data_IF_056149267761
#
_entry.id   IF_056149267761
#
_cell.length_a   1.000
_cell.length_b   1.000
_cell.length_c   1.000
_cell.angle_alpha   90.00
_cell.angle_beta   90.00
_cell.angle_gamma   90.00
#
_symmetry.space_group_name_H-M   'P 1'
#
loop_
_entity.id
_entity.type
_entity.pdbx_description
1 polymer ?
#
# COMPACT_ATOMS: atom_id res chain seq x y z
N UNK A 1 7.06 -15.89 -41.27
CA UNK A 1 6.77 -16.31 -39.74
C UNK A 1 6.45 -14.73 -39.09
N UNK A 2 5.02 -14.66 -38.48
CA UNK A 2 4.74 -13.40 -38.18
C UNK A 2 4.91 -13.61 -36.87
N UNK A 3 5.94 -12.86 -36.17
CA UNK A 3 5.94 -12.32 -34.90
C UNK A 3 4.97 -12.05 -33.87
N UNK A 4 4.37 -13.20 -32.93
CA UNK A 4 3.65 -12.87 -32.41
C UNK A 4 4.08 -11.35 -31.39
N UNK A 5 3.36 -10.03 -31.96
CA UNK A 5 3.50 -9.08 -30.57
C UNK A 5 2.60 -10.21 -29.25
N UNK A 6 3.57 -9.85 -27.99
CA UNK A 6 3.04 -9.98 -26.90
C UNK A 6 1.67 -9.01 -26.98
N UNK A 7 1.06 -9.67 -26.67
CA UNK A 7 -1.39 -9.55 -25.97
C UNK A 7 -0.90 -8.28 -25.12
N UNK A 8 -0.77 -7.51 -25.22
CA UNK A 8 -1.16 -6.08 -24.42
C UNK A 8 -2.69 -6.68 -23.98
N UNK A 9 -2.96 -6.78 -23.19
CA UNK A 9 -4.29 -6.82 -21.89
C UNK A 9 -5.37 -5.46 -22.91
N UNK A 10 -6.74 -5.99 -23.08
CA UNK A 10 -7.56 -5.29 -24.32
C UNK A 10 -8.48 -4.04 -22.46
N UNK A 11 -8.63 -3.17 -22.45
CA UNK A 11 -9.56 -2.13 -21.86
C UNK A 11 -10.71 -3.28 -21.22
N UNK A 12 -11.21 -3.63 -21.93
CA UNK A 12 -12.30 -4.47 -20.82
C UNK A 12 -11.48 -5.58 -20.00
N UNK A 13 -10.43 -6.62 -20.57
CA UNK A 13 -9.97 -7.11 -19.58
C UNK A 13 -9.00 -6.56 -18.25
N UNK A 14 -8.53 -5.43 -18.58
CA UNK A 14 -8.07 -4.59 -17.41
C UNK A 14 -9.24 -4.07 -16.49
N UNK A 15 -9.96 -3.57 -17.30
CA UNK A 15 -11.29 -3.24 -16.14
C UNK A 15 -12.13 -4.36 -15.22
N UNK A 16 -11.87 -5.55 -15.77
CA UNK A 16 -12.17 -6.74 -15.38
C UNK A 16 -11.24 -7.39 -14.24
N UNK A 17 -10.18 -7.21 -14.66
CA UNK A 17 -8.98 -6.98 -12.97
C UNK A 17 -9.35 -5.92 -12.43
N UNK A 18 -9.52 -5.35 -12.54
CA UNK A 18 -9.03 -4.14 -11.48
C UNK A 18 -10.68 -4.18 -10.51
N UNK A 19 -11.66 -4.33 -11.38
CA UNK A 19 -13.39 -4.86 -10.43
C UNK A 19 -12.94 -5.79 -9.69
N UNK A 20 -11.97 -6.46 -10.21
CA UNK A 20 -11.76 -7.90 -9.20
C UNK A 20 -11.11 -7.79 -8.12
N UNK A 21 -9.94 -7.03 -7.90
CA UNK A 21 -9.19 -6.31 -6.91
C UNK A 21 -10.07 -5.43 -5.74
N UNK A 22 -11.17 -4.97 -6.30
CA UNK A 22 -11.68 -4.50 -4.98
C UNK A 22 -12.33 -5.52 -4.45
N UNK A 23 -12.16 -6.87 -4.33
CA UNK A 23 -12.64 -8.30 -3.71
C UNK A 23 -11.36 -8.36 -2.71
N UNK A 24 -10.41 -7.85 -3.06
CA UNK A 24 -9.06 -8.64 -2.57
C UNK A 24 -8.98 -8.11 -1.00
N UNK A 25 -8.51 -8.59 -0.17
CA UNK A 25 -8.34 -9.01 1.14
C UNK A 25 -7.28 -8.64 1.59
N UNK A 26 -6.86 -7.32 1.68
CA UNK A 26 -5.14 -6.91 2.24
C UNK A 26 -4.88 -7.16 3.34
N UNK A 27 -5.18 -7.72 4.26
CA UNK A 27 -4.89 -8.26 5.60
C UNK A 27 -4.97 -9.19 6.06
N UNK A 28 -5.09 -10.08 4.81
CA UNK A 28 -4.82 -12.03 5.16
C UNK A 28 -3.94 -12.38 5.47
N UNK A 29 -2.77 -12.35 5.05
CA UNK A 29 -1.72 -12.48 5.64
C UNK A 29 -1.26 -11.80 6.90
N UNK A 30 -1.30 -10.47 6.97
CA UNK A 30 -1.51 -9.97 8.30
C UNK A 30 -2.08 -10.26 9.91
N UNK A 31 -2.86 -10.70 9.19
CA UNK A 31 -3.90 -11.65 10.49
C UNK A 31 -3.52 -12.90 10.32
N UNK A 32 -2.81 -13.77 9.61
CA UNK A 32 -2.33 -14.75 10.15
C UNK A 32 -1.08 -15.01 11.01
N UNK A 33 -0.35 -14.01 10.76
CA UNK A 33 1.05 -13.24 11.55
C UNK A 33 0.30 -13.00 13.17
N UNK A 34 -0.90 -12.30 13.10
CA UNK A 34 -1.19 -11.90 14.35
C UNK A 34 -1.79 -13.52 15.27
N UNK A 35 -2.65 -14.40 14.33
CA UNK A 35 -3.23 -15.48 15.12
C UNK A 35 -1.67 -16.35 15.38
N UNK A 36 -0.71 -16.24 14.62
CA UNK A 36 0.12 -17.19 15.61
C UNK A 36 1.15 -16.95 16.04
N UNK A 37 1.20 -15.51 16.54
CA UNK A 37 1.83 -15.20 17.22
C UNK A 37 1.30 -15.04 18.60
N UNK A 38 0.17 -15.58 18.84
CA UNK A 38 -0.79 -15.89 20.43
C UNK A 38 -0.18 -14.44 21.11
N UNK A 39 -0.71 -14.48 22.69
CA UNK A 39 -0.28 -13.98 23.86
C UNK A 39 0.90 -13.13 24.10
N UNK A 40 2.04 -14.21 24.08
CA UNK A 40 3.29 -14.00 24.19
C UNK A 40 4.12 -13.14 23.19
N UNK A 41 3.71 -13.42 21.73
CA UNK A 41 4.41 -12.59 20.97
C UNK A 41 3.30 -11.39 20.15
N UNK A 42 2.74 -11.17 20.92
CA UNK A 42 1.17 -10.03 20.79
C UNK A 42 2.09 -9.02 19.76
N UNK A 43 3.30 -8.06 20.47
CA UNK A 43 3.71 -7.07 20.29
C UNK A 43 4.30 -7.25 18.44
N UNK A 44 5.29 -8.48 19.09
CA UNK A 44 6.07 -8.76 17.46
C UNK A 44 5.17 -9.34 16.33
N UNK A 45 4.30 -10.07 17.09
CA UNK A 45 2.76 -10.43 15.66
C UNK A 45 2.27 -8.96 14.80
N UNK A 46 2.35 -8.16 15.76
CA UNK A 46 1.40 -7.16 15.31
C UNK A 46 2.42 -5.98 14.05
N UNK A 47 3.84 -5.85 14.69
CA UNK A 47 5.24 -5.46 14.14
C UNK A 47 4.67 -6.35 12.53
N UNK A 48 5.21 -7.72 12.69
CA UNK A 48 5.35 -8.16 11.32
C UNK A 48 3.80 -8.08 10.67
N UNK A 49 2.89 -7.45 10.90
CA UNK A 49 1.59 -7.74 10.50
C UNK A 49 1.24 -6.37 9.95
N UNK A 50 2.13 -5.37 10.17
CA UNK A 50 2.36 -3.83 9.52
C UNK A 50 3.00 -4.25 8.12
N UNK A 51 4.52 -4.73 8.37
CA UNK A 51 5.27 -4.89 7.14
C UNK A 51 4.14 -5.41 6.13
N UNK A 52 3.96 -6.93 6.78
CA UNK A 52 3.14 -7.38 5.71
C UNK A 52 2.09 -6.75 4.86
N UNK A 53 1.22 -6.07 5.86
CA UNK A 53 0.05 -4.84 5.14
C UNK A 53 0.47 -3.95 4.55
N UNK A 54 1.83 -3.65 4.66
CA UNK A 54 2.27 -2.25 3.67
C UNK A 54 2.79 -3.18 2.53
N UNK A 55 3.53 -4.59 2.61
CA UNK A 55 3.76 -5.09 1.57
C UNK A 55 3.03 -5.67 0.02
N UNK A 56 2.00 -6.13 0.65
CA UNK A 56 0.74 -6.81 -0.15
C UNK A 56 -0.24 -5.29 -0.45
N UNK A 57 -0.12 -3.93 0.54
CA UNK A 57 -0.67 -2.91 -0.09
C UNK A 57 -0.13 -2.41 -1.19
N UNK A 58 1.52 -2.56 -1.28
CA UNK A 58 2.59 -1.82 -2.42
C UNK A 58 2.46 -2.77 -3.45
N UNK A 59 2.41 -3.98 -3.42
CA UNK A 59 2.51 -4.94 -4.44
C UNK A 59 1.13 -4.73 -5.44
N UNK A 60 -0.07 -4.86 -4.79
CA UNK A 60 -1.65 -4.39 -5.17
C UNK A 60 -1.52 -3.41 -6.05
N UNK A 61 -0.88 -2.08 -5.36
CA UNK A 61 -0.88 -0.70 -6.04
C UNK A 61 -0.57 -0.66 -7.34
N UNK A 62 1.11 -1.26 -6.87
CA UNK A 62 1.96 -1.37 -8.68
C UNK A 62 1.18 -2.04 -9.88
N UNK A 63 0.79 -3.16 -9.15
CA UNK A 63 -0.30 -3.81 -10.27
C UNK A 63 -0.86 -3.54 -10.45
N UNK A 64 -1.65 -2.58 -9.93
CA UNK A 64 -3.33 -1.84 -10.84
C UNK A 64 -2.67 -0.73 -11.43
N UNK A 65 -1.78 -0.02 -10.66
CA UNK A 65 -1.34 0.66 -11.50
C UNK A 65 -0.55 0.73 -12.49
N UNK A 66 0.20 -0.60 -12.55
CA UNK A 66 0.82 -0.52 -13.80
C UNK A 66 -0.04 -1.09 -14.91
N UNK A 67 -1.29 -1.45 -14.62
CA UNK A 67 -2.10 -2.28 -15.83
C UNK A 67 -2.96 -1.11 -16.50
N UNK A 68 -3.75 -0.15 -15.29
CA UNK A 68 -4.28 0.54 -15.37
C UNK A 68 -3.67 2.47 -16.69
N UNK A 69 -2.46 2.39 -16.05
CA UNK A 69 -1.35 3.36 -16.99
C UNK A 69 -0.37 2.88 -17.73
N UNK A 70 -0.44 1.67 -18.14
CA UNK A 70 0.87 0.87 -18.90
C UNK A 70 1.69 1.54 -18.49
N UNK A 71 2.09 0.93 -17.54
CA UNK A 71 3.46 1.33 -17.05
C UNK A 71 4.48 0.22 -17.60
N UNK A 72 5.79 1.09 -17.80
CA UNK A 72 6.90 0.03 -18.05
C UNK A 72 7.27 -0.62 -16.92
N UNK A 73 8.21 -1.49 -17.19
CA UNK A 73 8.91 -2.09 -16.29
C UNK A 73 10.04 -0.92 -15.12
N UNK A 74 10.30 0.53 -15.83
CA UNK A 74 11.43 1.32 -14.45
C UNK A 74 10.13 2.14 -14.23
N UNK A 75 9.57 2.62 -14.34
CA UNK A 75 8.26 3.21 -13.96
C UNK A 75 7.27 2.36 -13.11
N UNK A 76 7.11 1.12 -13.20
CA UNK A 76 6.30 0.00 -12.14
C UNK A 76 7.33 0.19 -10.80
N UNK A 77 8.33 0.13 -10.91
CA UNK A 77 9.29 0.15 -9.81
C UNK A 77 10.03 1.42 -9.17
N UNK A 78 9.56 2.25 -10.07
CA UNK A 78 9.67 3.94 -9.40
C UNK A 78 8.26 4.20 -8.77
N UNK A 79 7.23 3.62 -8.80
CA UNK A 79 5.72 3.94 -8.02
C UNK A 79 5.34 3.54 -7.14
N UNK A 80 6.67 3.21 -6.13
CA UNK A 80 6.53 2.46 -5.16
C UNK A 80 7.36 4.14 -3.73
N UNK A 81 8.27 5.11 -5.02
CA UNK A 81 8.71 6.00 -4.22
C UNK A 81 7.89 7.31 -4.52
N UNK A 82 7.59 7.72 -3.00
CA UNK A 82 6.34 8.98 -2.94
C UNK A 82 6.45 9.75 -4.00
N UNK A 83 7.48 10.85 -4.42
CA UNK A 83 7.61 11.73 -5.53
C UNK A 83 7.24 11.26 -6.40
N UNK A 84 7.59 9.57 -7.14
CA UNK A 84 7.85 9.23 -8.21
C UNK A 84 6.10 8.56 -8.58
N UNK A 85 5.41 8.24 -7.61
CA UNK A 85 4.05 7.76 -7.46
C UNK A 85 2.74 9.16 -8.08
N UNK A 86 3.21 10.81 -7.40
CA UNK A 86 2.64 11.48 -7.48
C UNK A 86 2.94 12.32 -9.17
N UNK A 87 4.44 11.74 -9.45
CA UNK A 87 4.58 12.51 -10.70
C UNK A 87 3.79 11.65 -11.99
N UNK A 88 3.76 9.94 -11.35
CA UNK A 88 3.53 9.10 -12.73
C UNK A 88 1.64 9.35 -12.90
N UNK A 89 1.11 9.41 -11.46
CA UNK A 89 -0.29 9.91 -11.88
C UNK A 89 -0.77 11.27 -11.96
N UNK A 90 -0.38 12.46 -12.00
CA UNK A 90 -0.48 13.90 -12.18
C UNK A 90 0.12 14.10 -14.28
N UNK A 91 0.97 12.94 -14.50
CA UNK A 91 1.35 12.69 -15.95
C UNK A 91 -0.19 12.47 -16.33
N UNK A 92 -1.01 11.77 -15.95
CA UNK A 92 -2.40 11.41 -16.56
C UNK A 92 -3.52 11.58 -16.22
N UNK A 93 -3.14 12.90 -15.44
CA UNK A 93 -4.34 13.81 -15.39
C UNK A 93 -5.03 13.64 -13.61
N UNK A 94 -4.27 12.46 -12.57
CA UNK A 94 -4.87 12.05 -11.39
C UNK A 94 -3.74 12.48 -10.61
N UNK A 95 -4.55 13.47 -9.24
CA UNK A 95 -3.84 13.95 -8.49
C UNK A 95 -3.77 13.11 -7.87
N UNK A 96 -2.74 12.28 -7.01
CA UNK A 96 -2.65 11.07 -6.15
C UNK A 96 -2.77 11.81 -4.16
N UNK A 97 -2.23 12.96 -4.12
CA UNK A 97 -2.62 13.50 -3.08
C UNK A 97 -3.51 14.25 -2.57
N UNK A 98 -4.44 14.56 -3.62
CA UNK A 98 -5.82 14.37 -3.49
C UNK A 98 -7.37 13.29 -3.24
N UNK A 99 -6.49 12.10 -3.61
CA UNK A 99 -7.21 10.80 -3.33
C UNK A 99 -6.79 10.41 -1.34
N UNK A 100 -8.48 10.28 -0.93
CA UNK A 100 -8.27 10.73 0.51
C UNK A 100 -7.30 8.79 0.62
N UNK A 101 -6.46 8.99 1.92
CA UNK A 101 -5.90 8.02 2.49
C UNK A 101 -4.53 7.88 2.28
N UNK A 102 -4.05 9.08 0.91
CA UNK A 102 -2.83 9.30 0.43
C UNK A 102 -1.79 9.11 1.64
N UNK A 103 -2.12 10.36 2.39
CA UNK A 103 -1.54 10.17 3.92
C UNK A 103 -0.89 8.91 4.86
N UNK A 104 -2.01 8.30 5.05
CA UNK A 104 -1.99 6.66 5.62
C UNK A 104 -1.25 6.30 4.85
N UNK A 105 -1.58 6.33 3.71
CA UNK A 105 -0.56 5.28 3.14
C UNK A 105 1.05 5.40 3.34
N UNK A 106 1.40 6.86 3.28
CA UNK A 106 2.53 7.42 3.18
C UNK A 106 3.15 6.79 4.56
N UNK A 107 2.12 6.79 5.68
CA UNK A 107 2.30 6.51 7.20
C UNK A 107 2.81 5.07 7.55
N UNK A 108 1.69 4.00 6.57
CA UNK A 108 2.28 2.47 6.77
C UNK A 108 3.51 2.54 6.13
N UNK A 109 4.04 3.07 5.28
CA UNK A 109 5.07 2.78 4.20
C UNK A 109 6.48 2.89 5.33
N UNK A 110 6.26 4.35 6.06
CA UNK A 110 7.09 4.71 7.24
C UNK A 110 7.56 3.48 8.30
N UNK A 111 6.09 2.96 8.57
CA UNK A 111 6.03 2.68 9.84
C UNK A 111 6.70 1.35 9.67
N UNK A 112 6.15 0.67 8.12
CA UNK A 112 6.92 -0.85 7.81
C UNK A 112 8.36 -0.66 7.86
N UNK A 113 8.76 0.50 6.97
CA UNK A 113 10.57 1.07 6.93
C UNK A 113 11.19 0.88 8.29
N UNK A 114 10.34 1.40 9.37
CA UNK A 114 11.32 1.90 10.72
C UNK A 114 11.41 0.17 11.71
N UNK A 115 10.15 -0.47 10.87
CA UNK A 115 10.25 -1.78 11.78
C UNK A 115 11.04 -2.70 11.26
N UNK A 116 11.25 -2.58 10.04
CA UNK A 116 12.41 -3.84 9.01
C UNK A 116 13.98 -3.04 9.25
N UNK A 117 13.68 -1.85 9.69
CA UNK A 117 15.77 -1.58 9.71
C UNK A 117 15.96 -1.28 10.88
N UNK A 118 15.32 -0.60 11.99
CA UNK A 118 14.95 0.20 12.92
C UNK A 118 14.61 -0.97 14.76
N UNK A 119 14.29 -2.11 14.08
CA UNK A 119 13.45 -2.52 15.19
C UNK A 119 12.28 -1.87 15.74
N UNK A 120 11.84 -0.42 14.92
CA UNK A 120 10.59 0.42 15.32
C UNK A 120 10.86 1.14 16.75
N UNK A 121 12.50 0.93 16.57
CA UNK A 121 13.06 2.29 17.79
C UNK A 121 12.86 3.73 17.43
N UNK A 122 11.76 4.48 18.47
CA UNK A 122 11.69 5.46 17.91
C UNK A 122 12.57 6.17 18.03
N UNK A 123 13.02 7.09 16.72
CA UNK A 123 13.68 8.29 16.27
C UNK A 123 13.07 9.77 16.21
N UNK A 124 13.69 10.60 15.89
CA UNK A 124 13.04 11.77 15.80
C UNK A 124 12.75 11.72 14.59
N UNK A 125 13.17 11.43 13.60
CA UNK A 125 12.29 11.10 12.41
C UNK A 125 11.02 10.30 12.12
N UNK A 126 10.59 9.71 13.32
CA UNK A 126 9.64 8.80 13.56
C UNK A 126 8.85 9.87 14.08
N UNK A 127 8.97 10.67 14.94
CA UNK A 127 8.27 11.31 16.37
C UNK A 127 7.74 12.16 15.46
N UNK A 128 6.12 12.08 15.61
CA UNK A 128 5.14 12.77 15.65
C UNK A 128 4.63 12.35 14.00
N UNK A 129 4.87 11.26 13.33
CA UNK A 129 3.93 10.60 12.10
C UNK A 129 3.22 9.47 12.40
N UNK A 130 3.27 9.31 13.31
CA UNK A 130 1.57 8.88 13.52
C UNK A 130 1.66 9.03 15.28
N UNK A 131 0.65 8.87 15.68
CA UNK A 131 -0.04 9.48 17.57
C UNK A 131 0.76 8.75 18.11
N UNK A 132 1.12 7.32 17.86
CA UNK A 132 1.21 6.05 18.57
C UNK A 132 2.85 6.08 18.53
N UNK A 133 3.71 6.68 18.02
CA UNK A 133 5.04 6.63 17.93
C UNK A 133 6.02 7.97 18.34
N UNK A 134 5.47 8.19 19.51
CA UNK A 134 5.93 9.64 20.03
C UNK A 134 6.68 9.10 21.03
N UNK A 135 8.03 9.82 21.42
CA UNK A 135 8.50 9.92 22.37
C UNK A 135 8.39 10.15 24.07
N UNK A 136 8.91 9.32 24.93
CA UNK A 136 8.56 9.24 26.34
C UNK A 136 6.61 8.69 25.99
N UNK A 137 6.61 7.23 25.26
CA UNK A 137 5.85 6.69 24.91
C UNK A 137 6.27 5.30 25.51
N UNK A 138 5.63 4.75 26.12
CA UNK A 138 6.53 3.75 27.00
C UNK A 138 6.48 2.01 26.35
N UNK A 139 5.47 2.44 25.17
CA UNK A 139 5.45 1.23 24.59
C UNK A 139 4.36 1.24 23.06
N UNK A 140 4.82 1.50 21.69
CA UNK A 140 4.28 1.93 20.14
C UNK A 140 2.81 0.92 20.86
N UNK A 141 1.71 1.17 20.80
CA UNK A 141 0.61 0.04 20.68
C UNK A 141 0.49 -0.26 19.01
N UNK A 142 1.10 -1.34 18.80
CA UNK A 142 0.68 -1.97 17.48
C UNK A 142 0.14 -2.23 17.13
N UNK A 143 -0.57 -2.78 18.14
CA UNK A 143 -2.31 -3.37 18.03
C UNK A 143 -2.81 -2.39 17.73
N UNK A 144 -3.29 -1.63 18.17
CA UNK A 144 -4.17 -0.07 17.99
C UNK A 144 -3.65 0.84 16.64
N UNK A 145 -1.89 0.67 16.23
CA UNK A 145 -1.84 0.94 14.96
C UNK A 145 -2.49 0.22 14.08
N UNK A 146 -2.10 -1.38 13.99
CA UNK A 146 -2.88 -1.76 13.27
C UNK A 146 -4.39 -2.16 12.49
N UNK A 147 -5.06 -2.00 13.36
CA UNK A 147 -6.54 -1.68 13.73
C UNK A 147 -6.93 -0.60 13.02
N UNK A 148 -6.44 0.29 13.06
CA UNK A 148 -6.75 2.18 12.36
C UNK A 148 -5.89 1.57 10.62
N UNK A 149 -4.60 1.73 10.74
CA UNK A 149 -3.88 1.40 9.41
C UNK A 149 -4.83 0.29 8.59
N UNK A 150 -5.11 -0.76 8.80
CA UNK A 150 -5.95 -1.89 8.61
C UNK A 150 -6.69 -1.66 7.45
N UNK A 151 -8.25 -0.78 8.09
CA UNK A 151 -9.03 0.18 7.38
C UNK A 151 -8.94 0.62 6.51
N UNK A 152 -8.16 1.57 6.93
CA UNK A 152 -7.66 3.37 5.96
C UNK A 152 -7.08 3.01 4.78
N UNK A 153 -6.19 1.61 4.84
CA UNK A 153 -5.60 1.52 3.88
C UNK A 153 -6.24 0.90 2.69
N UNK A 154 -7.08 -0.65 3.71
CA UNK A 154 -8.21 -1.19 2.50
C UNK A 154 -8.94 0.10 1.83
N UNK A 155 -9.67 0.91 2.88
CA UNK A 155 -10.42 2.12 2.03
C UNK A 155 -9.66 3.38 1.17
N UNK A 156 -8.28 3.20 1.35
CA UNK A 156 -7.23 4.26 0.22
C UNK A 156 -7.21 2.90 -1.23
N UNK A 157 -7.11 1.89 -1.14
CA UNK A 157 -6.82 1.59 -1.96
C UNK A 157 -8.05 1.08 -2.95
N UNK A 158 -8.83 1.27 -2.24
CA UNK A 158 -10.66 1.01 -3.06
C UNK A 158 -10.67 2.53 -3.85
N UNK A 159 -10.10 3.45 -3.05
CA UNK A 159 -10.56 4.78 -3.89
C UNK A 159 -9.60 4.87 -5.23
N UNK A 160 -8.44 4.17 -5.11
CA UNK A 160 -7.11 4.87 -5.91
C UNK A 160 -7.91 3.45 -7.15
N UNK A 161 -8.34 2.13 -7.15
CA UNK A 161 -8.73 1.49 -7.62
C UNK A 161 -10.18 2.12 -8.53
N UNK A 162 -10.96 2.73 -7.64
CA UNK A 162 -12.22 3.80 -8.75
C UNK A 162 -11.35 4.56 -9.08
N UNK A 163 -10.47 5.61 -8.99
CA UNK A 163 -9.61 6.58 -9.74
C UNK A 163 -9.41 6.12 -10.94
N UNK A 164 -8.30 4.87 -11.14
CA UNK A 164 -7.89 3.88 -12.19
C UNK A 164 -8.96 3.41 -12.85
N UNK A 165 -10.36 2.38 -12.64
CA UNK A 165 -11.18 2.23 -13.26
C UNK A 165 -12.11 3.39 -14.06
N UNK A 166 -11.87 4.62 -13.79
CA UNK A 166 -12.49 5.33 -14.53
C UNK A 166 -11.25 6.38 -15.52
N UNK A 167 -10.15 6.27 -15.48
CA UNK A 167 -9.27 6.62 -16.31
C UNK A 167 -9.06 5.54 -17.35
N UNK A 168 -9.42 4.07 -17.54
CA UNK A 168 -9.31 3.12 -18.09
C UNK A 168 -10.91 3.20 -19.00
N UNK A 169 -11.43 3.95 -18.30
CA UNK A 169 -13.01 3.93 -19.01
C UNK A 169 -13.18 5.41 -20.36
N UNK A 170 -12.45 6.45 -19.61
CA UNK A 170 -12.15 7.79 -20.91
C UNK A 170 -11.31 7.38 -22.24
#
# INVERSE_FOLDING_TARGET
MFAQSPESLSDIEILDILQSMKKDKLDTEANEIIRNGGKAGRQEAHKQALVALSANFEEKFVEAATLALGLNSGQAKKIRYKKDRIRIFKARGLDYLAMDGAETAQVLAQVAQAISREDAIVTEGLHNIFPFWKEGWPMVQFDNAYKILEEDITLHFNIVLDHLIEYVQK
#
